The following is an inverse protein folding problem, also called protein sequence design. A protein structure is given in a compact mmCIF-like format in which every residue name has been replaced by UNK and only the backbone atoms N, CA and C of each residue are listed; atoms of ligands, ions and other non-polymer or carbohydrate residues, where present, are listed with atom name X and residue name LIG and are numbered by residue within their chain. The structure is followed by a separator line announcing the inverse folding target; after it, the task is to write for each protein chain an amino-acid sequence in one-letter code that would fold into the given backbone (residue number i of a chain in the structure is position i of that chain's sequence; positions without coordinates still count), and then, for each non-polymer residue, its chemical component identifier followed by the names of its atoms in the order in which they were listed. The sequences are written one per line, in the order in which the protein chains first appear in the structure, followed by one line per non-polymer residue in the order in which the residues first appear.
data_IF_903385688877
#
_entry.id   IF_903385688877
#
_cell.length_a   1.000
_cell.length_b   1.000
_cell.length_c   1.000
_cell.angle_alpha   90.00
_cell.angle_beta   90.00
_cell.angle_gamma   90.00
#
_symmetry.space_group_name_H-M   'P 1'
#
loop_
_entity.id
_entity.type
_entity.pdbx_description
1 polymer ?
#
# COMPACT_ATOMS: atom_id res chain seq x y z
N UNK A 1 13.07 9.76 -5.73
CA UNK A 1 14.08 8.55 -6.25
C UNK A 1 15.26 8.37 -5.88
N UNK A 2 15.63 8.93 -5.18
CA UNK A 2 17.16 9.04 -4.78
C UNK A 2 17.14 8.30 -3.07
N UNK A 3 16.11 8.88 -2.65
CA UNK A 3 16.08 7.99 -1.06
C UNK A 3 15.36 6.34 -1.43
N UNK A 4 14.16 5.95 -2.65
CA UNK A 4 13.99 4.94 -2.73
C UNK A 4 15.31 4.25 -3.43
N UNK A 5 15.49 4.60 -4.23
CA UNK A 5 17.27 3.96 -4.41
C UNK A 5 18.14 3.31 -3.34
N UNK A 6 18.18 4.26 -1.98
CA UNK A 6 18.92 3.83 -0.44
C UNK A 6 18.29 2.85 0.45
N UNK A 7 16.79 2.63 0.16
CA UNK A 7 16.51 2.14 1.20
C UNK A 7 15.87 0.93 1.28
N UNK A 8 14.96 0.51 -0.46
CA UNK A 8 14.47 -0.64 -1.04
C UNK A 8 15.63 -1.35 -1.04
N UNK A 9 16.66 -1.62 -1.27
CA UNK A 9 18.12 -2.47 -0.75
C UNK A 9 17.80 -3.22 0.44
N UNK A 10 17.89 -2.49 1.62
CA UNK A 10 17.85 -2.23 2.79
C UNK A 10 16.94 -3.48 3.38
N UNK A 11 15.59 -3.59 2.23
CA UNK A 11 14.74 -4.57 2.53
C UNK A 11 14.55 -5.39 1.47
N UNK A 12 15.40 -6.26 1.03
CA UNK A 12 15.27 -6.80 -0.08
C UNK A 12 14.68 -6.73 -1.41
N UNK A 13 14.25 -5.31 -1.61
CA UNK A 13 13.81 -4.94 -2.73
C UNK A 13 14.92 -4.25 -3.61
N UNK A 14 14.68 -5.04 -4.88
CA UNK A 14 15.64 -4.31 -6.69
C UNK A 14 15.28 -2.67 -6.34
N UNK A 15 16.21 -1.76 -6.44
CA UNK A 15 15.66 -0.38 -6.26
C UNK A 15 15.48 0.20 -7.79
N UNK A 16 15.18 -1.03 -9.01
CA UNK A 16 14.72 -0.75 -9.96
C UNK A 16 13.33 -0.58 -10.67
N UNK A 17 12.79 -1.16 -8.97
CA UNK A 17 11.35 -1.05 -9.44
C UNK A 17 10.87 -0.12 -8.70
N UNK A 18 11.60 0.85 -8.49
CA UNK A 18 11.58 2.77 -8.08
C UNK A 18 10.08 3.42 -9.06
N UNK A 19 10.60 3.12 -10.00
CA UNK A 19 9.29 3.66 -11.05
C UNK A 19 7.78 2.86 -11.53
N UNK A 20 7.73 2.13 -10.27
CA UNK A 20 6.52 1.53 -10.38
C UNK A 20 5.16 2.61 -10.04
N UNK A 21 3.83 1.62 -9.88
CA UNK A 21 2.99 2.54 -9.43
C UNK A 21 2.80 2.70 -7.56
N UNK A 22 2.38 3.40 -7.12
CA UNK A 22 2.01 3.15 -5.78
C UNK A 22 0.80 4.22 -5.28
N UNK A 23 -0.05 3.61 -4.28
CA UNK A 23 -1.47 4.10 -3.98
C UNK A 23 -0.99 5.62 -4.27
N UNK A 24 -1.95 6.20 -5.06
CA UNK A 24 -2.21 8.15 -5.49
C UNK A 24 -2.99 8.35 -4.09
N UNK A 25 -2.60 8.85 -2.79
CA UNK A 25 -3.19 9.12 -1.58
C UNK A 25 -3.21 9.43 -0.45
N UNK A 26 -3.18 9.88 0.80
CA UNK A 26 -2.61 9.65 2.15
C UNK A 26 -3.74 9.07 2.97
N UNK A 27 -4.41 8.43 2.33
CA UNK A 27 -5.09 7.32 3.26
C UNK A 27 -4.92 5.85 2.59
N UNK A 28 -4.83 4.91 2.84
CA UNK A 28 -5.25 3.44 2.32
C UNK A 28 -5.38 2.49 3.45
N UNK A 29 -5.90 1.51 3.12
CA UNK A 29 -6.05 -0.10 4.14
C UNK A 29 -4.93 -0.76 3.50
N UNK A 30 -4.30 -1.57 4.64
CA UNK A 30 -3.31 -2.78 4.13
C UNK A 30 -3.30 -3.56 5.10
N UNK A 31 -2.78 -4.93 4.59
CA UNK A 31 -1.94 -5.83 5.50
C UNK A 31 -1.28 -5.99 6.12
N UNK A 32 -1.48 -6.32 7.74
CA UNK A 32 -0.60 -6.27 8.61
C UNK A 32 1.17 -6.48 8.43
N UNK A 33 0.80 -7.81 7.84
CA UNK A 33 1.75 -8.56 6.89
C UNK A 33 2.75 -7.16 6.59
N UNK A 34 2.54 -6.63 5.98
CA UNK A 34 2.90 -5.96 4.82
C UNK A 34 3.96 -4.98 5.23
N UNK A 35 3.59 -4.29 6.56
CA UNK A 35 4.19 -3.36 7.27
C UNK A 35 5.31 -3.91 7.81
N UNK A 36 5.47 -4.85 8.36
CA UNK A 36 6.84 -5.43 8.88
C UNK A 36 8.20 -5.66 7.95
N UNK A 37 7.75 -5.62 6.86
CA UNK A 37 8.90 -5.47 5.49
C UNK A 37 9.25 -4.56 5.57
N UNK A 38 8.77 -3.02 6.06
CA UNK A 38 8.80 -1.98 6.39
C UNK A 38 9.31 -1.33 7.89
N UNK A 39 9.08 -1.86 8.79
CA UNK A 39 9.34 -1.83 10.18
C UNK A 39 11.20 -2.45 9.93
N UNK A 40 11.38 -3.17 9.09
CA UNK A 40 12.80 -3.44 8.76
C UNK A 40 13.98 -2.36 8.53
N UNK A 41 13.32 -1.24 7.86
CA UNK A 41 14.19 -0.44 7.90
C UNK A 41 14.62 0.35 9.31
N UNK A 42 13.43 0.07 10.21
CA UNK A 42 13.61 0.91 11.93
C UNK A 42 13.99 2.33 12.23
N UNK A 43 13.38 3.15 11.03
CA UNK A 43 12.81 4.42 10.88
C UNK A 43 12.14 4.63 12.37
N UNK A 44 12.63 5.86 12.46
CA UNK A 44 12.58 6.55 13.98
C UNK A 44 11.71 8.22 13.45
N UNK A 45 11.18 8.94 14.14
CA UNK A 45 10.62 10.03 13.95
C UNK A 45 11.79 11.11 13.91
N UNK A 46 12.61 10.81 13.86
CA UNK A 46 14.24 11.78 13.87
C UNK A 46 15.05 11.57 12.25
N UNK A 47 13.99 10.56 11.93
CA UNK A 47 14.73 10.41 10.26
C UNK A 47 13.96 11.16 9.12
N UNK A 48 12.85 11.67 9.73
CA UNK A 48 11.90 12.79 8.86
C UNK A 48 12.69 13.94 8.80
N UNK A 49 12.28 15.00 7.70
CA UNK A 49 12.36 15.94 8.01
C UNK A 49 11.61 16.56 8.79
N UNK A 50 12.58 17.95 9.32
CA UNK A 50 11.97 19.13 10.13
C UNK A 50 10.13 19.80 9.69
N UNK A 51 9.51 20.27 10.39
CA UNK A 51 8.41 20.76 9.96
C UNK A 51 8.86 22.12 9.62
N UNK A 52 8.33 22.64 8.35
CA UNK A 52 7.29 22.39 7.53
C UNK A 52 7.95 21.53 6.34
N UNK A 53 7.39 20.54 6.29
CA UNK A 53 8.01 19.25 5.18
C UNK A 53 7.78 19.94 3.85
N UNK A 54 9.15 19.70 2.71
CA UNK A 54 8.56 19.27 2.09
C UNK A 54 7.60 18.48 1.01
N UNK A 55 6.38 18.60 0.27
CA UNK A 55 5.73 17.97 -0.79
C UNK A 55 6.45 16.44 -1.02
N UNK A 56 7.53 16.95 -1.79
CA UNK A 56 8.24 15.74 -2.48
C UNK A 56 9.29 15.91 -2.33
N UNK A 57 10.07 14.57 -2.57
CA UNK A 57 11.34 14.15 -2.66
C UNK A 57 12.04 13.48 -0.98
N UNK A 58 10.97 14.09 0.05
CA UNK A 58 11.33 13.37 1.73
C UNK A 58 10.92 12.48 1.93
N UNK A 59 11.45 11.84 3.14
CA UNK A 59 11.60 10.33 3.84
C UNK A 59 9.94 10.22 3.77
N UNK A 60 8.70 10.76 4.21
CA UNK A 60 7.44 10.49 4.03
C UNK A 60 6.67 10.41 3.06
N UNK A 61 7.00 11.26 1.62
CA UNK A 61 6.83 10.83 0.20
C UNK A 61 7.51 9.26 -0.09
N UNK A 62 8.72 9.47 0.54
CA UNK A 62 9.32 7.64 -0.07
C UNK A 62 8.75 6.54 0.53
N UNK A 63 8.44 6.71 1.96
CA UNK A 63 7.72 5.52 2.43
C UNK A 63 6.23 5.46 1.87
N UNK A 64 5.11 6.26 1.47
CA UNK A 64 4.18 6.39 1.01
C UNK A 64 4.57 5.75 -0.28
N UNK A 65 5.46 5.73 -1.38
CA UNK A 65 5.87 4.93 -2.31
C UNK A 65 6.12 3.52 -2.31
N UNK A 66 6.83 3.38 -1.02
CA UNK A 66 6.85 2.09 -0.45
C UNK A 66 5.84 1.11 -0.36
N UNK A 67 4.70 1.46 0.25
CA UNK A 67 3.73 0.68 0.25
C UNK A 67 3.28 0.00 -0.87
N UNK A 68 3.40 0.68 -2.35
CA UNK A 68 2.70 0.07 -3.68
C UNK A 68 4.13 -1.33 -3.68
N UNK A 69 5.33 -1.26 -3.52
CA UNK A 69 6.46 -1.69 -4.24
C UNK A 69 6.51 -2.59 -2.96
N UNK A 70 6.13 -2.71 -1.64
CA UNK A 70 6.40 -4.12 -0.88
C UNK A 70 5.27 -4.59 -1.26
N UNK A 71 3.51 -3.90 -1.34
CA UNK A 71 2.78 -4.60 -1.69
C UNK A 71 2.97 -5.64 -2.71
N UNK A 72 3.24 -5.16 -4.08
CA UNK A 72 3.16 -6.09 -5.39
C UNK A 72 4.97 -7.17 -5.10
N UNK A 73 6.02 -6.73 -4.43
CA UNK A 73 6.84 -7.37 -4.18
C UNK A 73 6.37 -9.07 -3.41
N UNK A 74 5.93 -8.39 -2.50
CA UNK A 74 4.68 -9.59 -1.65
C UNK A 74 3.64 -10.70 -2.59
N UNK A 75 3.94 -10.38 -4.00
CA UNK A 75 2.87 -10.65 -4.90
C UNK A 75 1.68 -10.81 -4.55
N UNK A 76 0.97 -9.41 -3.88
CA UNK A 76 0.13 -9.19 -3.68
C UNK A 76 -0.68 -7.89 -4.72
N UNK A 77 -1.73 -7.11 -4.96
CA UNK A 77 -2.21 -6.14 -6.07
C UNK A 77 -2.66 -4.74 -4.73
N UNK A 78 -2.45 -3.94 -5.09
CA UNK A 78 -2.99 -2.38 -4.73
C UNK A 78 -4.68 -2.13 -5.10
N UNK A 79 -5.53 -1.38 -5.24
CA UNK A 79 -6.42 -1.03 -5.66
C UNK A 79 -6.56 0.46 -5.57
N UNK A 80 -7.03 1.26 -5.99
CA UNK A 80 -7.68 2.75 -5.97
C UNK A 80 -8.94 2.68 -5.94
N UNK A 81 -9.51 3.43 -4.96
CA UNK A 81 -10.99 3.15 -4.39
C UNK A 81 -11.81 3.73 -5.71
N UNK A 82 -11.44 4.17 -6.77
CA UNK A 82 -12.15 4.62 -7.85
C UNK A 82 -11.91 3.10 -8.70
N UNK A 83 -11.17 2.37 -8.38
CA UNK A 83 -11.19 1.32 -9.30
C UNK A 83 -11.84 -0.12 -8.59
N UNK A 84 -12.25 0.25 -7.27
CA UNK A 84 -13.25 -0.89 -6.66
C UNK A 84 -14.47 -1.15 -7.61
N UNK A 85 -14.72 -2.50 -7.56
CA UNK A 85 -15.89 -2.81 -8.42
C UNK A 85 -16.72 -2.23 -7.16
N UNK A 86 -18.46 -1.77 -7.98
CA UNK A 86 -19.45 -1.74 -7.07
C UNK A 86 -19.73 -2.97 -6.44
N UNK A 87 -19.53 -2.89 -4.94
CA UNK A 87 -20.27 -3.95 -4.25
C UNK A 87 -21.69 -4.40 -4.75
N UNK A 88 -21.60 -5.63 -5.66
CA UNK A 88 -23.45 -6.52 -4.87
C UNK A 88 -23.39 -6.34 -4.02
N UNK A 89 -24.30 -5.91 -3.41
CA UNK A 89 -25.13 -6.10 -2.09
C UNK A 89 -26.02 -7.65 -2.04
N UNK A 90 -25.76 -8.25 -0.97
CA UNK A 90 -25.44 -9.41 -1.04
C UNK A 90 -26.61 -9.82 -1.34
N UNK A 91 -27.33 -10.14 -2.55
CA UNK A 91 -28.86 -10.02 -2.71
C UNK A 91 -29.07 -11.25 -1.25
N UNK A 92 -30.82 -10.42 -0.88
CA UNK A 92 -31.63 -11.17 -0.11
C UNK A 92 -31.35 -13.23 -0.01
N UNK A 93 -31.64 -13.63 0.56
CA UNK A 93 -32.09 -14.84 0.61
C UNK A 93 -33.01 -15.79 0.00
N UNK A 94 -32.81 -16.17 -1.24
CA UNK A 94 -33.59 -16.61 -2.07
C UNK A 94 -34.71 -17.52 -0.92
N UNK A 95 -35.96 -17.49 -1.14
CA UNK A 95 -37.39 -17.59 -0.34
C UNK A 95 -37.25 -18.99 -1.42
N UNK A 96 -37.58 -20.12 -0.39
CA UNK A 96 -37.62 -21.48 -0.61
C UNK A 96 -38.67 -21.49 -0.60
N UNK A 97 -39.19 -21.97 -2.04
CA UNK A 97 -40.66 -22.32 -2.28
C UNK A 97 -41.01 -23.95 -1.47
N UNK A 98 -41.60 -23.75 -0.39
CA UNK A 98 -41.88 -24.82 -0.16
C UNK A 98 -43.05 -25.85 -0.55
N UNK A 99 -42.55 -27.10 -1.24
CA UNK A 99 -42.97 -28.04 -1.76
C UNK A 99 -44.72 -27.88 -1.57
N UNK A 100 -45.31 -28.55 -3.00
CA UNK A 100 -46.43 -28.96 -2.60
C UNK A 100 -46.68 -30.06 -2.01
N UNK A 101 -47.71 -30.09 -0.91
CA UNK A 101 -48.18 -31.48 -0.67
C UNK A 101 -49.66 -31.77 -1.17
#
# INVERSE_FOLDING_TARGET
EARLAQLLPQIGISPEVKHRRFPGGSIFWIRPLLLRTLADLKLTLSDFEPEPMTLDGGLGHAVERMFGLICEDSGMRFVEHTRLPEQRRCDEPTRMERGAS
#
